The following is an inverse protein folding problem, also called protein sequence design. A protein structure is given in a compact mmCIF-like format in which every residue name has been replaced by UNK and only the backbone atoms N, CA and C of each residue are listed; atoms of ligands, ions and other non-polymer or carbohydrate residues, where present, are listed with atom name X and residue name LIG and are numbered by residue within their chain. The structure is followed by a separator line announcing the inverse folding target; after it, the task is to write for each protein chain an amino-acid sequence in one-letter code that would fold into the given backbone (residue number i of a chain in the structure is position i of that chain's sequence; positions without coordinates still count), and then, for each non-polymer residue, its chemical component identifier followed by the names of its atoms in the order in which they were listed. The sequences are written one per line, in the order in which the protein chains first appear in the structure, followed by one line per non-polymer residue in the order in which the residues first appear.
data_IF_331366308036
#
_entry.id   IF_331366308036
#
_cell.length_a   1.000
_cell.length_b   1.000
_cell.length_c   1.000
_cell.angle_alpha   90.00
_cell.angle_beta   90.00
_cell.angle_gamma   90.00
#
_symmetry.space_group_name_H-M   'P 1'
#
loop_
_entity.id
_entity.type
_entity.pdbx_description
1 polymer ?
#
# COMPACT_ATOMS: atom_id res chain seq x y z
N UNK A 1 3.24 4.65 -41.90
CA UNK A 1 3.76 3.89 -42.75
C UNK A 1 5.01 4.77 -43.19
N UNK A 2 5.85 4.11 -42.83
CA UNK A 2 7.20 4.75 -42.74
C UNK A 2 8.13 3.46 -44.23
N UNK A 3 8.23 4.54 -45.30
CA UNK A 3 8.90 4.08 -46.64
C UNK A 3 10.47 4.31 -46.56
N UNK A 4 11.03 2.86 -46.96
CA UNK A 4 12.38 2.54 -47.31
C UNK A 4 12.94 2.40 -48.48
N UNK A 5 13.82 2.34 -48.97
CA UNK A 5 13.98 2.25 -50.26
C UNK A 5 13.84 0.92 -50.80
N UNK A 6 14.14 -0.04 -49.99
CA UNK A 6 13.48 -1.55 -50.66
C UNK A 6 12.25 -2.03 -49.83
N UNK A 7 11.72 -1.73 -48.76
CA UNK A 7 10.37 -1.92 -47.94
C UNK A 7 9.90 -0.75 -47.50
N UNK A 8 8.15 -1.18 -47.06
CA UNK A 8 7.48 -0.08 -46.20
C UNK A 8 7.60 -0.74 -45.06
N UNK A 9 7.35 0.03 -43.97
CA UNK A 9 6.87 -0.52 -42.51
C UNK A 9 5.68 0.06 -42.07
N UNK A 10 4.44 -0.20 -41.39
CA UNK A 10 3.02 -0.40 -40.76
C UNK A 10 3.68 -0.52 -39.78
N UNK A 11 3.33 0.76 -38.77
CA UNK A 11 3.51 0.60 -37.03
C UNK A 11 1.54 0.61 -36.89
N UNK A 12 1.42 -0.17 -35.86
CA UNK A 12 0.23 -0.34 -36.19
C UNK A 12 -0.10 0.28 -34.48
N UNK A 13 0.29 0.60 -34.26
CA UNK A 13 -0.03 1.27 -32.61
C UNK A 13 1.32 1.17 -31.48
N UNK A 14 2.43 1.23 -31.77
CA UNK A 14 3.32 0.96 -30.55
C UNK A 14 3.21 1.88 -29.52
N UNK A 15 2.96 1.35 -28.11
CA UNK A 15 2.72 2.35 -27.03
C UNK A 15 3.09 1.53 -25.91
N UNK A 16 3.61 2.83 -25.01
CA UNK A 16 4.12 2.01 -23.88
C UNK A 16 3.13 3.03 -22.39
N UNK A 17 2.33 2.29 -21.89
CA UNK A 17 2.01 2.82 -20.49
C UNK A 17 2.41 1.71 -18.69
N UNK A 18 3.58 3.17 -18.76
CA UNK A 18 4.23 2.94 -18.07
C UNK A 18 3.81 1.97 -16.45
N UNK A 19 4.31 1.21 -16.35
CA UNK A 19 4.18 0.51 -15.20
C UNK A 19 3.17 -0.72 -15.61
N UNK A 20 2.90 -0.59 -16.75
CA UNK A 20 1.41 -1.63 -16.93
C UNK A 20 1.19 -2.53 -18.50
N UNK A 21 2.00 -1.38 -19.32
CA UNK A 21 1.78 -2.09 -20.94
C UNK A 21 3.09 -1.51 -21.62
N UNK A 22 3.27 -2.94 -22.43
CA UNK A 22 4.30 -1.91 -23.81
C UNK A 22 3.44 -2.64 -25.05
N UNK A 23 3.67 -2.37 -26.42
CA UNK A 23 3.02 -3.01 -27.29
C UNK A 23 3.98 -2.27 -28.26
N UNK A 24 4.35 -3.73 -28.94
CA UNK A 24 5.16 -3.14 -30.11
C UNK A 24 4.83 -3.98 -31.23
N UNK A 25 4.27 -3.69 -32.47
CA UNK A 25 3.89 -4.34 -33.64
C UNK A 25 4.01 -3.89 -34.72
N UNK A 26 4.78 -4.51 -35.67
CA UNK A 26 5.23 -4.07 -37.01
C UNK A 26 5.11 -5.13 -38.21
N UNK A 27 4.71 -4.30 -39.24
CA UNK A 27 4.59 -5.58 -40.28
C UNK A 27 5.69 -5.05 -41.66
N UNK A 28 5.97 -5.84 -42.51
CA UNK A 28 7.16 -5.17 -43.40
C UNK A 28 6.29 -6.10 -44.39
N UNK A 29 6.16 -5.65 -45.85
CA UNK A 29 5.59 -5.77 -46.82
C UNK A 29 6.94 -5.25 -47.86
N UNK A 30 7.60 -6.18 -49.16
CA UNK A 30 8.37 -5.74 -50.08
C UNK A 30 7.53 -6.42 -51.43
N UNK A 31 6.20 -5.72 -51.73
CA UNK A 31 5.81 -6.59 -53.04
C UNK A 31 6.21 -5.46 -54.04
N UNK A 32 7.08 -4.34 -53.61
CA UNK A 32 7.61 -3.52 -55.33
C UNK A 32 9.09 -3.75 -55.27
N UNK A 33 9.74 -4.79 -54.68
CA UNK A 33 11.05 -4.46 -54.63
C UNK A 33 11.82 -4.47 -55.39
N UNK A 34 12.76 -3.90 -56.06
CA UNK A 34 13.76 -4.98 -57.19
C UNK A 34 14.44 -5.90 -56.98
N UNK A 35 14.69 -7.22 -57.86
CA UNK A 35 14.24 -8.46 -57.62
C UNK A 35 15.96 -8.95 -58.44
N UNK A 36 16.46 -8.30 -59.31
CA UNK A 36 17.01 -7.99 -60.09
C UNK A 36 18.53 -8.71 -60.04
N UNK A 37 19.25 -8.27 -58.70
CA UNK A 37 20.03 -8.82 -58.34
C UNK A 37 20.47 -10.22 -57.30
N UNK A 38 19.09 -10.70 -57.41
CA UNK A 38 18.18 -11.92 -56.36
C UNK A 38 18.11 -12.99 -58.02
N UNK A 39 17.72 -12.73 -58.81
CA UNK A 39 17.07 -13.78 -60.01
C UNK A 39 18.74 -14.27 -60.71
N UNK A 40 19.31 -13.52 -60.57
CA UNK A 40 20.68 -14.03 -61.27
C UNK A 40 21.33 -15.36 -60.33
N UNK A 41 21.03 -15.48 -59.06
CA UNK A 41 21.77 -16.64 -58.53
C UNK A 41 21.19 -17.85 -58.34
N UNK A 42 21.93 -18.71 -57.82
CA UNK A 42 21.56 -20.37 -57.91
C UNK A 42 20.38 -19.99 -57.25
N UNK A 43 19.98 -21.55 -56.98
CA UNK A 43 18.46 -21.60 -55.75
C UNK A 43 19.16 -21.88 -54.66
N UNK A 44 20.69 -22.62 -54.21
CA UNK A 44 21.27 -23.26 -53.53
C UNK A 44 21.78 -21.38 -52.11
N UNK A 45 22.31 -20.62 -53.55
CA UNK A 45 22.56 -19.51 -52.71
C UNK A 45 21.90 -18.46 -52.16
N UNK A 46 20.50 -18.37 -53.24
CA UNK A 46 19.15 -17.91 -52.66
C UNK A 46 18.63 -18.64 -50.80
N UNK A 47 18.92 -19.58 -50.84
CA UNK A 47 18.76 -20.44 -49.62
C UNK A 47 19.25 -20.11 -48.37
N UNK A 48 20.30 -20.33 -48.90
CA UNK A 48 21.59 -19.92 -47.96
C UNK A 48 21.66 -18.30 -47.09
N UNK A 49 21.44 -17.46 -48.05
CA UNK A 49 20.93 -15.71 -48.07
C UNK A 49 20.00 -15.64 -46.85
N UNK A 50 18.72 -16.46 -47.43
CA UNK A 50 17.57 -16.72 -46.67
C UNK A 50 17.44 -17.35 -45.48
N UNK A 51 18.32 -17.88 -45.30
CA UNK A 51 18.95 -18.53 -43.98
C UNK A 51 19.31 -17.52 -43.01
N UNK A 52 20.64 -16.76 -43.34
CA UNK A 52 21.51 -16.00 -42.99
C UNK A 52 20.43 -14.67 -42.50
N UNK A 53 19.60 -14.24 -43.58
CA UNK A 53 18.59 -13.26 -42.73
C UNK A 53 17.55 -13.52 -41.72
N UNK A 54 16.91 -14.75 -41.67
CA UNK A 54 16.27 -15.13 -40.91
C UNK A 54 16.98 -15.12 -39.65
N UNK A 55 18.57 -15.81 -39.51
CA UNK A 55 19.26 -15.91 -37.89
C UNK A 55 19.31 -14.17 -37.86
N UNK A 56 19.70 -13.59 -38.87
CA UNK A 56 19.65 -12.05 -38.22
C UNK A 56 18.45 -11.43 -37.63
N UNK A 57 17.33 -11.67 -38.50
CA UNK A 57 16.51 -11.11 -37.79
C UNK A 57 15.93 -12.31 -36.53
N UNK A 58 16.44 -13.42 -36.16
CA UNK A 58 16.00 -14.04 -34.92
C UNK A 58 16.48 -12.61 -33.70
N UNK A 59 18.42 -12.96 -34.32
CA UNK A 59 19.12 -12.09 -33.12
C UNK A 59 18.41 -10.64 -32.77
N UNK A 60 17.73 -9.53 -33.57
CA UNK A 60 17.79 -8.59 -33.72
C UNK A 60 16.38 -9.51 -32.79
N UNK A 61 15.55 -10.14 -32.96
CA UNK A 61 14.49 -9.88 -31.69
C UNK A 61 14.64 -10.64 -30.62
N UNK A 62 15.50 -11.36 -30.41
CA UNK A 62 16.23 -11.58 -28.97
C UNK A 62 16.70 -10.35 -28.54
N UNK A 63 17.41 -9.66 -29.05
CA UNK A 63 17.59 -7.85 -28.54
C UNK A 63 16.42 -7.67 -28.05
N UNK A 64 15.06 -7.53 -28.68
CA UNK A 64 13.95 -6.72 -28.31
C UNK A 64 13.29 -7.91 -27.29
N UNK A 65 13.44 -8.78 -26.87
CA UNK A 65 12.77 -9.67 -25.94
C UNK A 65 13.75 -9.34 -24.49
N UNK A 66 14.71 -9.00 -24.80
CA UNK A 66 15.44 -8.62 -23.98
C UNK A 66 15.35 -7.32 -23.16
N UNK A 67 14.95 -6.34 -23.93
CA UNK A 67 15.01 -5.02 -23.64
C UNK A 67 13.54 -5.22 -23.44
N UNK A 68 12.55 -6.06 -23.43
CA UNK A 68 11.15 -6.41 -22.85
C UNK A 68 11.65 -6.93 -21.33
N UNK A 69 12.39 -7.75 -21.46
CA UNK A 69 12.67 -8.11 -20.01
C UNK A 69 13.00 -7.23 -18.99
N UNK A 70 13.85 -6.29 -19.72
CA UNK A 70 14.45 -5.02 -18.70
C UNK A 70 13.16 -4.17 -18.42
N UNK A 71 12.56 -4.22 -19.60
CA UNK A 71 11.31 -2.78 -19.25
C UNK A 71 10.15 -3.72 -17.96
N UNK A 72 9.98 -4.62 -18.07
CA UNK A 72 9.06 -5.89 -16.93
C UNK A 72 9.69 -5.39 -15.80
N UNK A 73 11.38 -5.56 -15.35
CA UNK A 73 11.66 -5.10 -14.14
C UNK A 73 11.79 -3.85 -13.76
N UNK A 74 11.42 -2.64 -14.71
CA UNK A 74 11.20 -1.84 -14.33
C UNK A 74 10.02 -1.32 -13.82
N UNK A 75 8.68 -1.42 -15.16
CA UNK A 75 7.58 -1.90 -14.72
C UNK A 75 6.98 -2.40 -13.54
N UNK A 76 7.13 -3.36 -13.08
CA UNK A 76 7.33 -3.78 -11.34
C UNK A 76 7.41 -2.50 -10.20
N UNK A 77 8.71 -1.93 -10.74
CA UNK A 77 9.16 -0.80 -9.30
C UNK A 77 7.98 0.25 -10.15
N UNK A 78 7.91 1.08 -11.14
CA UNK A 78 6.76 2.13 -10.76
C UNK A 78 5.54 1.48 -10.33
N UNK A 79 4.94 -0.05 -10.42
CA UNK A 79 3.95 -0.22 -9.73
C UNK A 79 3.99 -0.09 -8.43
N UNK A 80 5.15 -0.75 -7.78
CA UNK A 80 5.59 -0.56 -6.40
C UNK A 80 6.15 0.84 -5.63
N UNK A 81 6.21 2.22 -6.86
CA UNK A 81 6.26 3.28 -6.52
C UNK A 81 4.69 3.59 -6.60
N UNK A 82 3.92 3.31 -7.01
CA UNK A 82 2.89 4.00 -7.44
C UNK A 82 1.85 3.25 -6.31
N UNK A 83 1.80 2.24 -5.90
CA UNK A 83 1.36 1.92 -4.79
C UNK A 83 1.74 2.47 -3.34
N UNK A 84 3.16 2.64 -3.15
CA UNK A 84 3.69 3.64 -2.11
C UNK A 84 3.42 5.14 -1.77
N UNK A 85 2.99 5.87 -3.48
CA UNK A 85 2.39 7.46 -3.13
C UNK A 85 0.87 6.95 -2.86
N UNK A 86 0.06 5.91 -3.37
CA UNK A 86 -1.34 5.86 -2.89
C UNK A 86 -1.29 5.40 -1.18
N UNK A 87 -0.55 4.87 -1.16
CA UNK A 87 -0.30 4.94 0.78
C UNK A 87 -0.10 6.18 1.40
N UNK A 88 0.41 6.77 1.03
CA UNK A 88 0.98 8.39 1.09
C UNK A 88 0.29 9.24 1.23
N UNK A 89 -0.31 8.96 0.24
CA UNK A 89 -2.07 10.23 0.24
C UNK A 89 -3.07 9.87 1.00
N UNK A 90 -2.82 8.89 1.38
CA UNK A 90 -4.13 8.01 2.68
C UNK A 90 -3.84 8.70 4.02
N UNK A 91 -4.44 10.04 4.16
CA UNK A 91 -4.08 10.64 5.71
C UNK A 91 -4.47 9.78 6.56
N UNK A 92 -2.96 9.83 7.69
CA UNK A 92 -3.75 9.50 9.01
C UNK A 92 -4.55 9.63 9.60
N UNK A 93 -5.43 8.62 9.97
CA UNK A 93 -6.91 8.96 10.80
C UNK A 93 -6.86 9.95 11.88
N UNK A 94 -7.75 11.18 11.57
CA UNK A 94 -7.92 12.06 12.90
C UNK A 94 -8.50 11.35 13.97
N UNK A 95 -7.97 11.22 15.16
CA UNK A 95 -8.53 10.71 16.33
C UNK A 95 -8.23 11.95 17.81
N UNK A 96 -9.00 11.55 19.22
CA UNK A 96 -8.95 11.50 19.99
C UNK A 96 -8.29 11.28 20.88
N UNK A 97 -7.31 10.34 20.66
CA UNK A 97 -6.31 9.67 21.59
C UNK A 97 -7.04 9.11 22.54
N UNK A 98 -8.50 8.84 22.55
CA UNK A 98 -9.28 8.10 23.91
C UNK A 98 -9.30 9.00 24.72
N UNK A 99 -9.62 10.05 24.41
CA UNK A 99 -10.22 11.55 25.43
C UNK A 99 -11.40 11.77 24.87
N UNK A 100 -12.44 12.20 25.53
CA UNK A 100 -13.97 12.70 25.15
C UNK A 100 -13.50 14.11 24.73
N UNK A 101 -13.89 14.37 24.01
CA UNK A 101 -14.13 15.91 23.15
C UNK A 101 -15.49 15.96 23.01
N UNK A 102 -15.65 17.01 23.38
CA UNK A 102 -17.09 17.48 23.26
C UNK A 102 -17.26 18.60 21.52
N UNK A 103 -17.97 18.08 20.67
CA UNK A 103 -18.46 19.29 19.77
C UNK A 103 -19.60 20.13 19.73
N UNK A 104 -19.39 20.98 18.75
CA UNK A 104 -20.35 22.52 18.89
C UNK A 104 -21.73 22.14 19.17
N UNK A 105 -21.91 20.45 18.74
CA UNK A 105 -23.80 20.71 18.48
C UNK A 105 -24.03 19.63 19.99
N UNK A 106 -23.04 19.70 21.24
CA UNK A 106 -23.07 18.77 21.97
C UNK A 106 -23.13 17.95 21.86
N UNK A 107 -22.66 16.86 20.46
CA UNK A 107 -22.20 15.57 20.59
C UNK A 107 -20.95 15.36 20.87
N UNK A 108 -20.51 14.69 22.41
CA UNK A 108 -19.35 13.74 22.54
C UNK A 108 -18.51 12.75 21.76
N UNK A 109 -17.63 12.69 21.50
CA UNK A 109 -16.45 11.88 20.80
C UNK A 109 -15.34 11.28 21.36
N UNK A 110 -15.65 9.72 21.48
CA UNK A 110 -14.19 9.24 21.58
C UNK A 110 -13.60 8.80 20.59
N UNK A 111 -12.09 8.67 20.20
CA UNK A 111 -11.87 8.01 18.88
C UNK A 111 -10.38 7.72 19.36
N UNK A 112 -9.58 6.29 18.55
CA UNK A 112 -8.82 6.10 18.24
C UNK A 112 -8.59 5.70 17.03
N UNK A 113 -7.28 4.87 16.58
CA UNK A 113 -7.04 4.57 14.95
C UNK A 113 -7.89 3.88 14.12
N UNK A 114 -8.47 3.12 15.25
CA UNK A 114 -9.47 2.12 14.68
C UNK A 114 -11.11 2.00 15.36
N UNK A 115 -11.20 2.93 16.15
CA UNK A 115 -12.55 3.05 16.85
C UNK A 115 -13.00 4.09 16.80
N UNK A 116 -14.40 4.54 16.61
CA UNK A 116 -14.70 6.01 17.07
C UNK A 116 -16.21 5.33 17.78
N UNK A 117 -16.43 6.55 18.82
CA UNK A 117 -17.83 6.26 19.59
C UNK A 117 -18.39 7.88 19.48
N UNK A 118 -19.59 7.85 19.20
CA UNK A 118 -20.15 9.77 19.18
C UNK A 118 -21.73 9.08 20.04
N UNK A 119 -21.47 10.17 21.23
CA UNK A 119 -22.87 9.96 22.09
C UNK A 119 -23.34 11.57 22.06
N UNK A 120 -24.85 11.28 21.89
CA UNK A 120 -25.37 12.50 21.87
C UNK A 120 -26.63 12.35 23.47
N UNK A 121 -27.12 13.57 24.09
CA UNK A 121 -27.78 13.42 24.71
C UNK A 121 -28.58 14.94 24.60
N UNK A 122 -29.98 15.24 24.24
CA UNK A 122 -31.13 16.16 23.69
C UNK A 122 -32.21 16.66 24.47
N UNK A 123 -32.21 17.40 24.93
CA UNK A 123 -33.51 18.03 25.27
C UNK A 123 -34.67 18.25 24.18
N UNK A 124 -35.40 17.48 24.15
CA UNK A 124 -36.40 17.56 23.37
C UNK A 124 -37.76 17.35 24.10
N UNK A 125 -38.10 17.79 24.90
CA UNK A 125 -38.82 18.57 25.70
C UNK A 125 -39.65 19.56 24.52
N UNK A 126 -41.23 19.03 24.47
CA UNK A 126 -41.86 19.99 23.95
C UNK A 126 -43.09 20.82 24.54
N UNK A 127 -43.19 21.77 24.17
CA UNK A 127 -45.27 22.52 24.68
C UNK A 127 -46.03 21.66 24.07
N UNK A 128 -46.84 20.84 24.25
CA UNK A 128 -47.88 20.13 23.48
C UNK A 128 -49.33 21.16 23.70
N UNK A 129 -49.12 22.13 23.07
CA UNK A 129 -50.93 23.13 22.93
C UNK A 129 -52.08 22.12 22.58
N UNK A 130 -52.09 20.85 22.67
CA UNK A 130 -53.38 20.24 22.29
C UNK A 130 -53.99 19.03 22.71
N UNK A 131 -53.21 18.44 23.98
CA UNK A 131 -53.17 17.66 24.97
C UNK A 131 -53.43 18.98 26.57
N UNK A 132 -54.62 18.94 27.01
CA UNK A 132 -54.40 20.00 28.12
C UNK A 132 -53.65 19.41 29.75
N UNK A 133 -52.50 18.47 29.02
CA UNK A 133 -51.01 18.03 29.99
C UNK A 133 -50.12 18.95 29.55
N UNK A 134 -49.55 19.58 30.34
CA UNK A 134 -48.27 20.95 30.15
C UNK A 134 -47.22 20.32 29.72
N UNK A 135 -45.96 20.97 29.57
CA UNK A 135 -44.63 21.12 29.65
C UNK A 135 -44.47 18.97 29.55
N UNK A 136 -44.48 18.15 28.34
CA UNK A 136 -43.67 16.94 28.60
C UNK A 136 -42.19 16.93 28.41
N UNK A 137 -41.55 16.67 29.95
CA UNK A 137 -40.32 16.19 29.57
C UNK A 137 -39.66 15.11 28.74
N UNK A 138 -38.90 15.41 27.56
CA UNK A 138 -38.49 14.21 26.82
C UNK A 138 -37.01 14.44 26.51
N UNK A 139 -36.45 13.68 26.49
CA UNK A 139 -34.92 12.94 26.28
C UNK A 139 -34.48 12.32 25.32
N UNK A 140 -34.33 12.77 24.51
CA UNK A 140 -33.07 12.06 23.32
C UNK A 140 -32.09 11.45 23.44
N UNK A 141 -31.36 10.35 23.85
CA UNK A 141 -29.91 9.41 23.58
C UNK A 141 -29.94 9.22 22.44
N UNK A 142 -28.61 9.82 21.32
CA UNK A 142 -28.22 8.74 20.46
C UNK A 142 -27.10 8.74 20.99
N UNK A 143 -26.63 6.95 20.53
CA UNK A 143 -24.96 7.03 20.71
C UNK A 143 -24.77 5.89 19.35
N UNK A 144 -23.58 5.71 19.11
CA UNK A 144 -22.79 4.81 18.05
C UNK A 144 -21.31 4.46 18.35
N UNK A 145 -20.76 3.08 17.60
CA UNK A 145 -19.44 2.83 17.54
C UNK A 145 -19.26 2.29 15.72
N UNK A 146 -18.74 3.21 15.77
CA UNK A 146 -17.78 2.69 14.54
C UNK A 146 -16.52 2.63 14.14
N UNK A 147 -15.79 2.07 12.99
CA UNK A 147 -14.92 2.42 13.32
C UNK A 147 -14.51 3.13 12.04
N UNK A 148 -13.00 3.76 12.36
CA UNK A 148 -12.62 4.72 12.19
C UNK A 148 -11.67 4.79 11.06
N UNK A 149 -11.58 3.92 9.42
CA UNK A 149 -10.85 3.83 9.06
C UNK A 149 -10.56 5.31 7.69
N UNK A 150 -9.31 5.33 7.73
CA UNK A 150 -8.56 6.88 6.79
C UNK A 150 -9.28 6.63 5.72
N UNK A 151 -9.99 5.82 5.25
CA UNK A 151 -10.61 5.72 3.67
C UNK A 151 -11.92 7.01 3.63
N UNK A 152 -12.32 7.78 3.01
CA UNK A 152 -13.38 8.86 2.80
C UNK A 152 -14.74 7.98 3.14
N UNK A 153 -15.00 6.55 2.55
CA UNK A 153 -16.28 5.97 3.15
C UNK A 153 -16.27 4.81 4.18
N UNK A 154 -14.93 4.70 4.06
CA UNK A 154 -14.53 3.14 5.18
C UNK A 154 -15.17 3.19 6.75
N UNK A 155 -15.68 3.81 7.35
CA UNK A 155 -16.31 3.77 8.49
C UNK A 155 -17.52 3.10 8.17
N UNK A 156 -17.51 1.81 9.17
CA UNK A 156 -18.91 0.86 9.07
C UNK A 156 -19.31 1.07 11.04
N UNK A 157 -20.47 1.10 10.85
CA UNK A 157 -21.32 1.30 11.95
C UNK A 157 -21.05 -0.83 12.84
N UNK A 158 -20.08 -0.25 13.85
CA UNK A 158 -20.45 -1.46 14.60
C UNK A 158 -21.88 -2.02 15.78
N UNK A 159 -22.44 -0.62 16.37
CA UNK A 159 -23.75 -1.13 17.49
C UNK A 159 -23.84 0.57 17.42
N UNK A 160 -25.21 0.61 17.39
CA UNK A 160 -25.92 2.03 17.66
C UNK A 160 -26.90 2.38 18.18
N UNK A 161 -27.89 2.93 19.00
CA UNK A 161 -29.18 3.08 19.40
C UNK A 161 -29.47 4.52 19.27
N UNK A 162 -30.79 4.82 19.39
CA UNK A 162 -31.05 5.90 19.16
C UNK A 162 -32.49 5.77 20.45
N UNK A 163 -32.58 6.21 21.77
CA UNK A 163 -33.76 5.68 22.82
C UNK A 163 -34.12 7.21 23.15
N UNK A 164 -35.55 7.29 23.75
CA UNK A 164 -35.90 8.47 24.20
C UNK A 164 -36.36 7.93 26.06
N UNK A 165 -36.49 9.33 26.51
CA UNK A 165 -36.95 8.78 28.07
C UNK A 165 -37.49 10.23 28.33
N UNK A 166 -38.01 9.80 29.76
CA UNK A 166 -38.82 11.06 30.35
C UNK A 166 -38.15 11.89 31.10
N UNK A 167 -36.95 11.47 31.97
CA UNK A 167 -36.09 12.15 32.73
C UNK A 167 -34.96 12.16 32.42
N UNK A 168 -33.81 13.39 32.66
CA UNK A 168 -32.72 13.21 32.16
C UNK A 168 -31.96 12.40 33.15
N UNK A 169 -31.95 12.00 34.23
CA UNK A 169 -31.25 11.42 35.08
C UNK A 169 -31.17 9.99 34.61
N UNK A 170 -32.14 9.61 33.66
CA UNK A 170 -32.32 7.77 33.07
C UNK A 170 -31.87 7.79 32.20
N UNK A 171 -31.64 8.99 31.05
CA UNK A 171 -31.21 8.98 30.06
C UNK A 171 -29.74 8.87 30.61
N UNK A 172 -28.86 9.34 30.82
CA UNK A 172 -27.32 10.18 31.61
C UNK A 172 -27.16 8.30 32.15
N UNK A 173 -27.92 7.63 32.59
CA UNK A 173 -27.36 6.74 33.03
C UNK A 173 -27.25 5.50 32.63
N UNK A 174 -28.65 5.33 31.49
CA UNK A 174 -28.65 4.42 30.13
C UNK A 174 -27.22 4.66 29.39
N UNK A 175 -26.59 6.35 28.70
CA UNK A 175 -25.68 5.93 28.32
C UNK A 175 -24.46 6.16 28.62
N UNK A 176 -24.17 6.44 30.35
CA UNK A 176 -23.16 5.72 31.07
C UNK A 176 -22.94 4.18 30.83
N UNK A 177 -23.62 3.73 30.66
CA UNK A 177 -24.13 1.73 30.84
C UNK A 177 -23.76 1.85 29.85
N UNK A 178 -24.04 2.88 28.27
CA UNK A 178 -23.17 2.15 27.12
C UNK A 178 -22.01 2.46 26.98
N UNK A 179 -21.19 3.47 27.37
CA UNK A 179 -20.05 4.07 27.16
C UNK A 179 -18.79 3.56 28.58
N UNK A 180 -19.88 2.43 29.16
CA UNK A 180 -18.78 1.70 30.01
C UNK A 180 -18.78 0.18 29.32
N UNK A 181 -19.57 0.02 28.69
CA UNK A 181 -19.63 -1.75 28.00
C UNK A 181 -18.44 -1.48 26.42
N UNK A 182 -18.44 -0.61 25.84
CA UNK A 182 -17.47 -0.06 24.82
C UNK A 182 -16.02 0.43 25.09
N UNK A 183 -16.08 0.84 26.34
CA UNK A 183 -14.74 1.30 27.18
C UNK A 183 -13.19 0.34 26.90
N UNK A 184 -13.41 -0.31 26.87
CA UNK A 184 -12.75 -1.58 26.82
C UNK A 184 -11.85 -1.49 24.42
N UNK A 185 -12.70 -0.76 23.35
CA UNK A 185 -12.25 -0.37 22.38
C UNK A 185 -11.43 0.60 22.58
N UNK A 186 -11.12 1.57 23.60
CA UNK A 186 -10.55 2.77 23.89
C UNK A 186 -9.08 2.95 24.70
N UNK A 187 -8.85 1.78 25.44
CA UNK A 187 -7.67 1.65 25.87
C UNK A 187 -6.37 1.76 25.66
N UNK A 188 -6.46 1.83 24.05
CA UNK A 188 -5.36 1.97 23.22
C UNK A 188 -5.00 2.39 22.10
N UNK A 189 -4.30 3.28 21.73
CA UNK A 189 -4.26 4.27 20.21
C UNK A 189 -4.64 3.34 19.28
N UNK A 190 -3.43 2.39 19.29
CA UNK A 190 -3.67 1.51 18.07
C UNK A 190 -4.23 -0.41 18.69
N UNK A 191 -5.08 -0.25 18.72
CA UNK A 191 -5.69 -1.65 18.93
C UNK A 191 -5.76 -2.23 17.52
N UNK A 192 -5.65 -3.54 18.36
CA UNK A 192 -5.97 -4.86 17.22
C UNK A 192 -7.42 -5.03 16.46
N UNK A 193 -7.27 -4.80 14.90
CA UNK A 193 -7.95 -4.90 14.01
C UNK A 193 -8.51 -6.13 14.30
N UNK A 194 -10.43 -6.24 14.52
CA UNK A 194 -10.90 -7.81 14.03
C UNK A 194 -11.12 -8.30 12.87
N UNK A 195 -10.69 -9.48 12.11
CA UNK A 195 -10.78 -9.47 11.23
C UNK A 195 -12.04 -9.30 10.05
N UNK A 196 -12.91 -8.92 10.82
CA UNK A 196 -14.32 -8.20 9.87
C UNK A 196 -14.35 -7.44 9.63
N UNK A 197 -13.30 -6.45 10.16
CA UNK A 197 -12.90 -5.41 9.72
C UNK A 197 -11.47 -4.90 9.08
N UNK A 198 -10.58 -5.61 8.96
CA UNK A 198 -9.56 -5.81 8.14
C UNK A 198 -9.05 -5.25 6.74
N UNK A 199 -10.16 -5.45 6.01
CA UNK A 199 -9.85 -4.87 4.48
C UNK A 199 -10.37 -3.50 4.38
N UNK A 200 -11.15 -2.82 5.58
CA UNK A 200 -11.40 -1.24 5.56
C UNK A 200 -9.73 -0.87 5.93
N UNK A 201 -8.72 -1.27 6.50
CA UNK A 201 -7.68 -1.02 7.05
C UNK A 201 -6.19 -1.19 5.55
N UNK A 202 -6.95 -1.91 4.87
CA UNK A 202 -6.14 -2.57 3.96
C UNK A 202 -5.87 -1.55 2.43
N UNK A 203 -4.76 -1.87 1.74
CA UNK A 203 -4.97 -0.92 0.34
C UNK A 203 -4.50 -1.75 -0.42
N UNK A 204 -4.34 -2.65 -1.80
CA UNK A 204 -3.60 -3.27 -2.40
C UNK A 204 -3.22 -4.77 -1.52
N UNK A 205 -4.37 -5.39 -0.36
CA UNK A 205 -3.92 -6.20 0.07
C UNK A 205 -2.80 -6.16 1.22
N UNK A 206 -2.47 -5.23 1.83
CA UNK A 206 -1.16 -4.86 3.03
C UNK A 206 -1.82 -3.99 3.55
N UNK A 207 -1.84 -3.90 5.00
CA UNK A 207 -2.52 -3.53 5.71
C UNK A 207 -1.35 -1.51 6.05
N UNK A 208 -2.70 -0.66 6.39
CA UNK A 208 -1.61 0.75 6.76
C UNK A 208 -0.82 0.33 7.97
N UNK A 209 0.07 1.26 7.47
CA UNK A 209 1.18 1.74 8.39
C UNK A 209 0.70 2.07 10.05
N UNK A 210 0.92 1.55 11.05
CA UNK A 210 0.71 1.43 12.36
C UNK A 210 -0.24 1.05 12.67
N UNK A 211 -1.12 0.05 11.73
CA UNK A 211 -1.81 -1.05 12.19
C UNK A 211 -1.55 -2.13 12.36
N UNK A 212 -2.90 -2.83 13.25
CA UNK A 212 -2.26 -4.38 13.39
C UNK A 212 -3.77 -5.10 13.50
N UNK A 213 -3.71 -6.31 12.49
CA UNK A 213 -4.68 -6.95 12.40
C UNK A 213 -4.81 -8.62 13.66
N UNK A 214 -5.97 -8.69 13.91
CA UNK A 214 -5.46 -9.83 14.60
C UNK A 214 -5.45 -11.28 13.76
N UNK A 215 -5.76 -11.52 12.66
CA UNK A 215 -5.60 -12.41 11.80
C UNK A 215 -4.08 -12.62 11.54
N UNK A 216 -3.34 -11.61 11.64
CA UNK A 216 -1.28 -11.72 11.56
C UNK A 216 -1.07 -11.71 12.87
N UNK A 217 -0.27 -12.72 13.69
CA UNK A 217 0.40 -12.09 14.32
C UNK A 217 1.34 -11.04 14.67
N UNK A 218 1.62 -10.61 15.10
CA UNK A 218 2.14 -9.68 15.20
C UNK A 218 4.20 -9.13 14.73
N UNK A 219 4.02 -8.58 13.72
CA UNK A 219 5.32 -8.81 13.03
C UNK A 219 6.45 -8.55 14.40
N UNK A 220 7.34 -9.62 14.65
CA UNK A 220 8.25 -9.61 15.09
C UNK A 220 9.07 -8.50 15.02
N UNK A 221 8.95 -7.32 16.20
CA UNK A 221 10.05 -5.70 15.39
C UNK A 221 11.17 -6.65 15.20
N UNK A 222 12.16 -6.47 13.63
CA UNK A 222 13.45 -6.55 13.68
C UNK A 222 13.75 -5.42 13.80
N UNK A 223 13.79 -5.17 15.50
CA UNK A 223 14.34 -4.38 15.80
C UNK A 223 16.00 -4.62 15.20
N UNK A 224 16.53 -3.82 14.30
CA UNK A 224 18.39 -3.66 13.97
C UNK A 224 18.88 -3.14 15.48
N UNK A 225 18.52 -4.50 15.78
CA UNK A 225 20.16 -4.52 16.95
C UNK A 225 21.09 -5.89 16.67
N UNK A 226 21.18 -6.12 15.59
CA UNK A 226 22.29 -6.75 14.80
C UNK A 226 23.36 -6.48 14.50
N UNK A 227 23.72 -5.00 13.85
CA UNK A 227 24.47 -4.51 12.61
C UNK A 227 25.60 -3.15 14.57
N UNK A 228 25.17 -3.41 15.08
CA UNK A 228 26.38 -2.83 16.55
C UNK A 228 27.10 -4.01 16.81
N UNK A 229 26.99 -5.54 17.34
CA UNK A 229 27.62 -6.42 17.53
C UNK A 229 28.64 -6.56 16.78
N UNK A 230 28.25 -7.13 15.18
CA UNK A 230 29.03 -7.45 14.25
C UNK A 230 30.47 -6.51 13.94
N UNK A 231 29.67 -5.33 14.05
CA UNK A 231 30.48 -3.65 13.87
C UNK A 231 31.89 -3.82 14.79
N UNK A 232 31.35 -4.60 15.98
CA UNK A 232 32.72 -5.01 17.13
C UNK A 232 33.65 -5.99 17.14
N UNK A 233 32.93 -6.93 16.65
CA UNK A 233 34.00 -8.07 16.38
C UNK A 233 34.94 -7.97 14.98
N UNK A 234 34.54 -6.89 14.24
CA UNK A 234 34.95 -7.08 12.95
C UNK A 234 36.45 -5.86 13.19
N UNK A 235 36.08 -4.83 14.81
CA UNK A 235 37.30 -4.02 14.88
C UNK A 235 38.09 -4.89 15.73
N UNK A 236 37.41 -5.46 16.88
CA UNK A 236 38.48 -6.60 17.93
C UNK A 236 39.33 -7.50 17.03
N UNK A 237 38.82 -8.06 15.53
CA UNK A 237 39.87 -9.21 14.42
C UNK A 237 40.67 -8.01 13.93
N UNK A 238 40.55 -6.70 13.59
CA UNK A 238 41.94 -6.12 13.13
C UNK A 238 42.91 -6.19 14.10
N UNK A 239 42.78 -5.61 15.29
CA UNK A 239 43.52 -5.33 16.68
C UNK A 239 44.15 -6.64 16.63
N UNK A 240 43.72 -8.30 16.68
CA UNK A 240 44.20 -8.86 16.79
C UNK A 240 45.26 -9.87 15.42
N UNK A 241 45.21 -8.99 14.11
CA UNK A 241 45.87 -9.14 13.07
C UNK A 241 47.27 -8.38 12.96
N UNK A 242 46.60 -7.07 13.37
CA UNK A 242 48.28 -6.11 13.55
C UNK A 242 49.31 -6.59 14.77
N UNK A 243 49.03 -7.03 15.33
CA UNK A 243 49.80 -7.65 16.51
C UNK A 243 50.85 -9.21 16.56
N UNK A 244 49.95 -9.51 15.73
CA UNK A 244 50.61 -11.30 14.70
C UNK A 244 51.53 -10.61 13.99
N UNK A 245 51.70 -9.78 13.12
CA UNK A 245 52.20 -9.33 11.91
C UNK A 245 53.94 -8.66 12.31
N UNK A 246 53.62 -8.02 13.96
CA UNK A 246 55.24 -7.53 14.25
C UNK A 246 55.80 -8.80 14.98
N UNK A 247 55.70 -9.40 15.16
CA UNK A 247 56.13 -11.00 15.66
C UNK A 247 57.27 -11.58 15.13
N UNK A 248 56.65 -11.96 13.35
CA UNK A 248 57.29 -12.67 12.56
C UNK A 248 58.70 -11.95 11.65
N UNK A 249 58.57 -10.58 11.95
CA UNK A 249 59.67 -9.84 11.30
C UNK A 249 61.04 -10.02 12.20
N UNK A 250 61.28 -10.55 13.28
CA UNK A 250 62.15 -10.65 14.06
C UNK A 250 62.52 -11.55 13.99
N UNK A 251 62.56 -12.98 13.22
CA UNK A 251 63.05 -14.03 13.43
C UNK A 251 64.10 -13.97 12.08
N UNK A 252 64.44 -13.70 11.10
CA UNK A 252 64.83 -13.59 9.83
C UNK A 252 65.96 -12.80 9.70
N UNK A 253 66.91 -12.60 10.90
CA UNK A 253 68.30 -12.08 10.44
C UNK A 253 69.03 -12.42 11.93
N UNK A 254 68.97 -13.69 12.13
CA UNK A 254 70.37 -14.54 13.30
C UNK A 254 70.36 -16.10 12.45
N UNK A 255 71.11 -16.07 10.89
CA UNK A 255 72.07 -17.11 10.76
C UNK A 255 73.04 -16.41 9.26
N UNK A 256 73.75 -15.85 9.95
CA UNK A 256 75.32 -15.34 8.87
C UNK A 256 75.89 -16.54 9.49
#
# INVERSE_FOLDING_TARGET
MEKYDDYDVLDFGTSLIPGAQIKIEHSVSSEKADLSDLISRSAEDLQALREESAASEQKAYEIILSAVHQWEKQAAFTQRIDRAIQYQRIPAVQHTSNEWVQGEDGEKTISNMVYKMTCRIKDDSHWDLWKSQGYKPCWSVRWGVYTNSPKRHGSVGIAGQTRVFKDQESAEKYLRGRIKAYAHLFTEISPQIPKEYDELFRVNNQLLPGYRSEAEPAPVAHQEKASVLEKLSTVKSHEKTAASKIADKKKEDIHR
#
